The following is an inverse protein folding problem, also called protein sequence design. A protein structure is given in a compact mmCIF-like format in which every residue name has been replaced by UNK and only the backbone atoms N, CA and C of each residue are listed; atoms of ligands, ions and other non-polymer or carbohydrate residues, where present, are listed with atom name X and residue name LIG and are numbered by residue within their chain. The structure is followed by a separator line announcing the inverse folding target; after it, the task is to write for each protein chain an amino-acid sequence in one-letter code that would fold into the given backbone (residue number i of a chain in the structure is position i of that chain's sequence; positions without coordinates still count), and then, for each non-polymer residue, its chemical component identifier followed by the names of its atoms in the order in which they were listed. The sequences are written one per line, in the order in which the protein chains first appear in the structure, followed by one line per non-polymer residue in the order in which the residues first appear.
data_IF_003916349704
#
_entry.id   IF_003916349704
#
_cell.length_a   1.000
_cell.length_b   1.000
_cell.length_c   1.000
_cell.angle_alpha   90.00
_cell.angle_beta   90.00
_cell.angle_gamma   90.00
#
_symmetry.space_group_name_H-M   'P 1'
#
loop_
_entity.id
_entity.type
_entity.pdbx_description
1 polymer ?
#
# COMPACT_ATOMS: atom_id res chain seq x y z
N UNK A 1 -11.02 20.66 9.63
CA UNK A 1 -10.08 21.01 9.60
C UNK A 1 -9.63 19.83 8.71
N UNK A 2 -8.96 19.52 7.66
CA UNK A 2 -8.87 18.66 6.91
C UNK A 2 -7.13 18.47 6.76
N UNK A 3 -6.36 18.21 7.78
CA UNK A 3 -5.00 18.11 7.19
C UNK A 3 -4.52 17.64 6.07
N UNK A 4 -4.36 18.11 5.37
CA UNK A 4 -3.39 17.66 3.92
C UNK A 4 -2.16 17.46 4.35
N UNK A 5 -1.37 16.18 4.70
CA UNK A 5 -0.15 15.65 4.73
C UNK A 5 0.36 15.85 3.40
N UNK A 6 1.44 16.91 3.35
CA UNK A 6 2.54 17.11 1.96
C UNK A 6 3.45 15.96 2.01
N UNK A 7 3.07 14.64 1.32
CA UNK A 7 3.76 13.61 1.20
C UNK A 7 4.74 12.93 -0.06
N UNK A 8 4.82 13.97 -1.02
CA UNK A 8 4.97 14.63 -2.32
C UNK A 8 4.62 12.98 -3.05
N UNK A 9 3.53 13.75 -3.47
CA UNK A 9 2.79 12.68 -4.37
C UNK A 9 2.84 11.56 -3.99
N UNK A 10 2.50 10.77 -3.02
CA UNK A 10 2.25 9.30 -2.61
C UNK A 10 0.61 9.20 -3.33
N UNK A 11 0.68 8.40 -4.27
CA UNK A 11 -1.04 8.29 -4.84
C UNK A 11 -1.58 7.07 -4.11
N UNK A 12 -2.35 7.04 -2.99
CA UNK A 12 -3.19 5.92 -2.58
C UNK A 12 -4.95 5.73 -3.43
N UNK A 13 -4.34 4.48 -4.03
CA UNK A 13 -5.16 3.60 -4.96
C UNK A 13 -6.27 2.40 -4.15
N UNK A 14 -7.31 2.85 -3.94
CA UNK A 14 -8.20 1.54 -3.28
C UNK A 14 -9.41 1.33 -4.28
N UNK A 15 -8.90 -0.35 -4.38
CA UNK A 15 -10.41 -0.96 -5.89
C UNK A 15 -11.46 -1.63 -4.50
N UNK A 16 -12.24 -1.63 -4.86
CA UNK A 16 -13.60 -1.73 -3.68
C UNK A 16 -14.40 -3.22 -4.90
N UNK A 17 -13.63 -3.94 -5.45
CA UNK A 17 -14.82 -4.24 -6.14
C UNK A 17 -14.05 -5.67 -6.87
N UNK A 18 -14.67 -7.10 -6.08
CA UNK A 18 -13.92 -8.56 -6.74
C UNK A 18 -14.57 -8.73 -8.40
N UNK A 19 -15.51 -7.63 -9.29
CA UNK A 19 -15.25 -7.42 -10.09
C UNK A 19 -14.95 -6.26 -10.99
N UNK A 20 -13.84 -6.82 -11.96
CA UNK A 20 -13.05 -5.50 -12.57
C UNK A 20 -13.46 -4.44 -13.52
N UNK A 21 -14.69 -3.56 -12.94
CA UNK A 21 -14.95 -2.02 -13.60
C UNK A 21 -14.25 -1.14 -12.64
N UNK A 22 -12.92 -0.74 -13.58
CA UNK A 22 -12.61 0.27 -13.09
C UNK A 22 -10.72 0.40 -13.17
N UNK A 23 -10.21 0.71 -14.04
CA UNK A 23 -8.77 0.78 -14.81
C UNK A 23 -8.05 0.22 -13.11
N UNK A 24 -7.86 -1.24 -13.38
CA UNK A 24 -6.90 -1.89 -12.97
C UNK A 24 -5.81 -1.38 -11.62
N UNK A 25 -5.89 -0.86 -10.88
CA UNK A 25 -4.77 -1.87 -10.18
C UNK A 25 -3.26 -0.94 -9.88
N UNK A 26 -3.16 0.35 -10.23
CA UNK A 26 -1.63 0.77 -10.28
C UNK A 26 -1.82 1.98 -9.49
N UNK A 27 -1.29 2.02 -8.38
CA UNK A 27 -0.99 2.97 -7.69
C UNK A 27 0.65 2.42 -6.78
N UNK A 28 0.86 2.89 -5.94
CA UNK A 28 2.07 3.03 -5.46
C UNK A 28 1.93 2.08 -4.29
N UNK A 29 0.88 2.07 -3.30
CA UNK A 29 -0.52 1.29 -2.73
C UNK A 29 -1.26 0.60 -2.72
N UNK A 30 -1.53 -0.94 -3.28
CA UNK A 30 -2.83 -1.24 -3.30
C UNK A 30 -3.60 -1.87 -2.66
N UNK A 31 -4.89 -1.73 -2.35
CA UNK A 31 -5.86 -2.57 -1.93
C UNK A 31 -6.62 -3.68 -2.46
N UNK A 32 -6.58 -4.33 -2.22
CA UNK A 32 -7.85 -5.79 -3.05
C UNK A 32 -8.79 -6.42 -2.09
N UNK A 33 -10.39 -6.06 -1.79
CA UNK A 33 -10.96 -6.54 -1.20
C UNK A 33 -11.21 -8.12 -1.54
N UNK A 34 -10.81 -8.80 -0.54
CA UNK A 34 -10.86 -10.19 -0.30
C UNK A 34 -12.24 -10.60 0.27
N UNK A 35 -13.16 -11.60 0.33
CA UNK A 35 -14.37 -12.10 0.67
C UNK A 35 -13.85 -13.26 1.09
N UNK A 36 -14.23 -13.55 2.73
CA UNK A 36 -13.74 -14.90 3.56
C UNK A 36 -14.71 -14.99 4.35
N UNK A 37 -15.92 -16.23 3.65
CA UNK A 37 -16.77 -16.54 4.23
C UNK A 37 -17.58 -15.92 4.96
N UNK A 38 -17.96 -14.71 4.14
CA UNK A 38 -18.78 -13.39 4.79
C UNK A 38 -18.18 -12.14 5.39
N UNK A 39 -17.23 -12.37 5.65
CA UNK A 39 -15.79 -11.63 6.48
C UNK A 39 -15.52 -10.88 5.34
N UNK A 40 -15.27 -9.15 5.49
CA UNK A 40 -14.56 -8.28 4.15
C UNK A 40 -12.88 -8.16 5.02
N UNK A 41 -11.72 -8.85 4.12
CA UNK A 41 -11.07 -9.04 4.27
C UNK A 41 -9.91 -7.99 3.17
N UNK A 42 -8.80 -7.53 3.74
CA UNK A 42 -7.89 -6.79 2.30
C UNK A 42 -6.45 -7.60 2.03
N UNK A 43 -6.39 -7.87 1.06
CA UNK A 43 -4.94 -8.25 0.68
C UNK A 43 -3.89 -7.04 0.40
N UNK A 44 -3.08 -5.90 0.89
CA UNK A 44 -2.03 -4.75 0.52
C UNK A 44 -1.24 -5.76 -0.40
N UNK A 45 -0.91 -4.58 -1.45
CA UNK A 45 0.13 -4.52 -2.22
C UNK A 45 1.07 -3.41 -2.67
N UNK A 46 2.48 -3.09 -2.50
CA UNK A 46 3.08 -2.23 -2.80
C UNK A 46 4.16 -2.51 -3.87
N UNK A 47 4.26 -1.09 -4.45
CA UNK A 47 5.77 -0.86 -5.93
C UNK A 47 4.50 -1.02 -7.13
N UNK A 48 3.05 -0.86 -7.03
CA UNK A 48 2.15 -1.35 -8.72
C UNK A 48 2.56 0.25 -9.38
N UNK A 49 2.63 0.30 -10.55
CA UNK A 49 3.26 1.62 -11.33
C UNK A 49 2.27 1.82 -12.53
N UNK A 50 2.00 3.03 -13.20
CA UNK A 50 1.39 2.82 -14.17
C UNK A 50 1.81 3.56 -15.49
N UNK A 51 3.41 3.46 -14.94
CA UNK A 51 3.70 3.87 -15.80
C UNK A 51 3.94 2.98 -17.13
N UNK A 52 5.18 3.70 -18.18
CA UNK A 52 5.24 2.38 -19.66
C UNK A 52 5.59 0.96 -19.30
N UNK A 53 6.14 0.83 -18.01
CA UNK A 53 6.86 -0.90 -17.37
C UNK A 53 5.77 -1.28 -16.55
N UNK A 54 4.44 -0.89 -16.46
CA UNK A 54 3.10 -1.59 -15.77
C UNK A 54 3.63 -2.85 -14.84
N UNK A 55 4.16 -2.17 -13.47
CA UNK A 55 4.39 -3.15 -12.56
C UNK A 55 3.66 -3.58 -11.78
N UNK A 56 2.96 -4.55 -11.98
CA UNK A 56 1.94 -5.11 -10.47
C UNK A 56 3.01 -5.59 -9.50
N UNK A 57 2.41 -4.53 -8.14
CA UNK A 57 2.84 -4.64 -6.80
C UNK A 57 2.94 -5.73 -5.99
N UNK A 58 3.98 -5.66 -5.46
CA UNK A 58 4.03 -7.25 -4.78
C UNK A 58 3.52 -6.91 -3.57
N UNK A 59 3.16 -8.72 -3.18
CA UNK A 59 2.12 -8.68 -2.10
C UNK A 59 3.12 -8.27 -0.06
N UNK A 60 2.36 -7.39 0.26
CA UNK A 60 2.93 -7.45 1.57
C UNK A 60 3.05 -8.19 2.53
N UNK A 61 1.72 -9.29 2.60
CA UNK A 61 1.67 -10.24 3.32
C UNK A 61 0.14 -10.81 3.50
N UNK A 62 -0.34 -11.26 4.41
CA UNK A 62 -1.61 -12.11 4.69
C UNK A 62 -2.42 -10.82 4.55
N UNK A 63 -3.90 -11.10 3.86
CA UNK A 63 -5.00 -10.30 4.32
C UNK A 63 -4.98 -10.15 6.06
N UNK A 64 -5.41 -8.77 5.90
CA UNK A 64 -5.94 -8.24 7.12
C UNK A 64 -7.35 -7.81 7.17
N UNK A 65 -8.02 -7.89 8.41
CA UNK A 65 -9.48 -7.19 8.47
C UNK A 65 -9.79 -5.98 8.18
N UNK A 66 -10.88 -5.68 8.02
CA UNK A 66 -11.21 -4.16 7.55
C UNK A 66 -10.72 -3.52 8.67
N UNK A 67 -11.04 -3.48 9.29
CA UNK A 67 -10.17 -2.46 10.93
C UNK A 67 -9.02 -2.20 11.10
N UNK A 68 -7.84 -3.26 10.43
CA UNK A 68 -6.56 -2.98 10.19
C UNK A 68 -6.43 -2.37 9.43
N UNK A 69 -6.53 -2.13 7.99
CA UNK A 69 -6.55 -1.08 7.23
C UNK A 69 -5.77 -0.11 7.33
N UNK A 70 -6.47 0.31 8.26
CA UNK A 70 -6.33 2.19 8.39
C UNK A 70 -4.91 2.28 9.06
N UNK A 71 -4.57 1.47 10.27
CA UNK A 71 -3.74 1.47 11.01
C UNK A 71 -2.39 1.07 9.88
N UNK A 72 -2.26 -0.67 9.20
CA UNK A 72 -1.33 -0.94 8.03
C UNK A 72 -1.17 0.17 6.77
N UNK A 73 -1.95 0.71 6.56
CA UNK A 73 -1.73 2.27 5.70
C UNK A 73 -0.77 3.32 6.15
N UNK A 74 -0.98 3.38 8.11
CA UNK A 74 -0.51 4.78 8.62
C UNK A 74 1.35 3.97 8.99
N UNK A 75 1.29 2.61 8.99
CA UNK A 75 2.72 1.90 9.01
C UNK A 75 3.20 1.86 7.89
N UNK A 76 2.76 1.92 6.84
CA UNK A 76 3.60 2.02 5.56
C UNK A 76 4.13 3.01 5.15
N UNK A 77 2.99 4.35 5.66
CA UNK A 77 3.58 5.88 5.36
C UNK A 77 4.77 5.79 6.52
N UNK A 78 4.63 5.79 7.43
CA UNK A 78 5.73 5.79 8.96
C UNK A 78 6.69 5.34 8.15
N UNK A 79 7.16 4.07 7.97
CA UNK A 79 8.55 3.61 6.73
C UNK A 79 8.46 4.30 5.90
N UNK A 80 8.09 4.31 4.86
CA UNK A 80 8.20 5.48 3.60
C UNK A 80 8.96 6.80 4.49
N UNK A 81 8.34 7.53 5.08
CA UNK A 81 8.99 8.98 5.77
C UNK A 81 10.29 8.35 6.70
N UNK A 82 10.57 7.13 7.11
CA UNK A 82 11.63 6.97 8.00
C UNK A 82 13.02 6.85 7.29
N UNK A 83 12.62 6.23 5.78
CA UNK A 83 13.20 5.79 5.25
C UNK A 83 14.01 6.94 3.98
N UNK A 84 12.62 7.69 3.73
CA UNK A 84 12.98 8.43 2.49
C UNK A 84 14.18 8.54 2.45
N UNK A 85 15.08 9.54 0.98
CA UNK A 85 16.23 10.24 1.26
C UNK A 85 16.12 11.29 0.34
N UNK A 86 15.61 12.77 1.32
CA UNK A 86 15.90 13.79 0.85
C UNK A 86 14.33 13.77 -0.05
N UNK A 87 13.71 14.51 -1.08
CA UNK A 87 12.69 14.00 -1.81
C UNK A 87 12.48 13.14 -2.62
N UNK A 88 12.70 11.82 -2.11
CA UNK A 88 12.27 10.75 -2.77
C UNK A 88 10.99 10.44 -2.36
N UNK A 89 10.60 9.96 -3.74
CA UNK A 89 9.27 9.46 -4.04
C UNK A 89 9.20 8.21 -3.42
N UNK A 90 7.53 7.51 -3.16
CA UNK A 90 7.81 6.05 -2.60
C UNK A 90 8.32 4.62 -2.99
N UNK A 91 8.12 4.97 -4.61
CA UNK A 91 8.54 4.15 -5.25
C UNK A 91 10.06 4.01 -5.33
N UNK A 92 10.61 4.56 -5.20
CA UNK A 92 12.18 4.78 -5.35
C UNK A 92 12.64 4.61 -3.86
N UNK A 93 12.23 4.72 -2.86
CA UNK A 93 12.41 4.45 -1.42
C UNK A 93 12.04 3.16 -1.38
N UNK A 94 10.94 2.39 -2.02
CA UNK A 94 10.62 0.96 -1.76
C UNK A 94 11.72 0.40 -2.80
N UNK A 95 11.96 0.73 -3.72
CA UNK A 95 12.88 0.03 -4.75
C UNK A 95 13.90 0.03 -4.00
N UNK A 96 14.25 0.82 -3.74
CA UNK A 96 16.04 1.10 -2.35
C UNK A 96 16.36 0.37 -1.10
N UNK A 97 15.14 0.41 -0.24
CA UNK A 97 15.07 -0.67 0.86
C UNK A 97 14.44 -1.80 0.77
N UNK A 98 13.99 -2.41 -0.15
CA UNK A 98 13.43 -3.36 -0.21
C UNK A 98 11.33 -3.72 0.66
N UNK A 99 11.17 -4.54 0.06
CA UNK A 99 9.58 -4.77 0.93
C UNK A 99 9.83 -4.95 2.30
N UNK A 100 11.08 -5.09 3.14
CA UNK A 100 10.91 -6.07 4.02
C UNK A 100 10.54 -5.42 5.03
N UNK A 101 11.12 -3.62 5.34
CA UNK A 101 10.85 -3.10 6.63
C UNK A 101 9.54 -2.82 6.55
N UNK A 102 8.63 -2.97 5.25
CA UNK A 102 7.47 -2.25 5.25
C UNK A 102 6.25 -3.35 5.88
N UNK A 103 6.70 -4.90 5.64
CA UNK A 103 6.51 -5.88 6.13
C UNK A 103 6.48 -6.33 7.60
N UNK A 104 7.57 -6.23 8.07
CA UNK A 104 7.84 -5.74 9.61
C UNK A 104 6.99 -5.02 10.10
N UNK A 105 6.80 -3.37 9.97
CA UNK A 105 6.40 -2.54 10.75
C UNK A 105 4.61 -3.29 10.76
N UNK A 106 4.24 -3.82 9.89
CA UNK A 106 2.70 -4.14 9.66
C UNK A 106 2.90 -5.31 10.57
N UNK A 107 3.08 -6.21 10.11
CA UNK A 107 3.10 -7.78 10.64
C UNK A 107 3.74 -8.07 11.89
N UNK A 108 4.56 -7.13 12.00
CA UNK A 108 5.78 -7.08 13.85
C UNK A 108 4.90 -6.31 14.67
N UNK A 109 3.37 -7.07 14.68
CA UNK A 109 2.84 -6.49 16.26
C UNK A 109 3.39 -7.91 17.01
N UNK A 110 4.72 -6.91 18.07
CA UNK A 110 5.01 -7.68 19.13
C UNK A 110 3.98 -7.31 20.56
#
# INVERSE_FOLDING_TARGET
SASAIDTGKISLKMSGCMNGCGHHSIGEIGILGVDKKGEQWYQLTLGGSDSHQSKLGDRLGKAIAKDAVVDAIDDIVQVYKANRVDNEGFANTLQRIGLQPFKDKVYDID
#
